data_IF_278947949304
#
_entry.id   IF_278947949304
#
_cell.length_a   1.000
_cell.length_b   1.000
_cell.length_c   1.000
_cell.angle_alpha   90.00
_cell.angle_beta   90.00
_cell.angle_gamma   90.00
#
_symmetry.space_group_name_H-M   'P 1'
#
loop_
_entity.id
_entity.type
_entity.pdbx_description
1 polymer ?
#
# COMPACT_ATOMS: atom_id res chain seq x y z
N UNK A 1 1.14 -5.90 -32.19
CA UNK A 1 0.68 -4.93 -31.31
C UNK A 1 1.55 -4.77 -30.32
N UNK A 2 2.17 -3.21 -30.76
CA UNK A 2 2.74 -2.71 -30.16
C UNK A 2 2.93 -2.56 -28.64
N UNK A 3 4.07 -3.30 -28.27
CA UNK A 3 3.83 -2.94 -26.44
C UNK A 3 4.46 -1.56 -26.18
N UNK A 4 4.08 -0.17 -26.43
CA UNK A 4 3.82 0.90 -26.29
C UNK A 4 2.86 1.34 -24.99
N UNK A 5 2.23 1.03 -24.17
CA UNK A 5 1.98 1.03 -22.91
C UNK A 5 3.04 1.34 -21.78
N UNK A 6 2.59 2.25 -21.03
CA UNK A 6 3.75 2.50 -20.05
C UNK A 6 3.16 1.37 -18.65
N UNK A 7 4.32 1.07 -18.06
CA UNK A 7 4.29 0.00 -17.38
C UNK A 7 5.13 0.22 -15.59
N UNK A 8 4.73 -0.09 -14.53
CA UNK A 8 5.05 -0.12 -13.48
C UNK A 8 6.11 -0.86 -12.84
N UNK A 9 7.62 -0.60 -12.68
CA UNK A 9 8.88 -1.42 -12.32
C UNK A 9 8.48 -1.99 -10.97
N UNK A 10 9.02 -2.89 -10.77
CA UNK A 10 8.72 -3.08 -9.14
C UNK A 10 9.91 -1.83 -8.05
N UNK A 11 10.73 -1.05 -8.34
CA UNK A 11 11.17 -0.38 -7.93
C UNK A 11 10.23 1.06 -8.13
N UNK A 12 9.17 0.99 -8.37
CA UNK A 12 8.31 1.71 -8.35
C UNK A 12 8.31 3.39 -9.45
N UNK A 13 9.39 3.33 -10.87
CA UNK A 13 9.41 3.75 -11.09
C UNK A 13 8.26 3.35 -12.64
N UNK A 14 7.73 4.20 -13.27
CA UNK A 14 7.36 4.15 -14.50
C UNK A 14 7.98 3.97 -15.73
N UNK A 15 8.01 2.95 -16.54
CA UNK A 15 9.00 2.92 -17.59
C UNK A 15 7.35 3.13 -19.09
N UNK A 16 8.04 3.67 -19.96
CA UNK A 16 7.36 4.06 -21.07
C UNK A 16 6.54 2.73 -21.60
N UNK A 17 7.45 1.74 -21.65
CA UNK A 17 6.93 0.31 -22.19
C UNK A 17 7.67 -0.56 -21.09
N UNK A 18 7.21 -2.04 -21.35
CA UNK A 18 7.54 -3.34 -20.60
C UNK A 18 9.10 -3.35 -21.46
N UNK A 19 9.46 -3.14 -22.65
CA UNK A 19 10.90 -3.44 -23.34
C UNK A 19 11.76 -2.28 -22.44
N UNK A 20 11.93 -1.22 -22.10
CA UNK A 20 12.59 -0.39 -20.91
C UNK A 20 12.79 -1.05 -19.68
N UNK A 21 11.59 -1.48 -19.52
CA UNK A 21 11.83 -2.05 -17.68
C UNK A 21 12.41 -3.31 -18.06
N UNK A 22 12.43 -4.13 -18.81
CA UNK A 22 13.45 -4.94 -19.44
C UNK A 22 15.03 -4.93 -19.37
N UNK A 23 14.87 -3.92 -20.20
CA UNK A 23 16.15 -3.19 -20.73
C UNK A 23 17.08 -2.25 -19.40
N UNK A 24 16.50 -1.73 -18.65
CA UNK A 24 16.30 -1.86 -17.14
C UNK A 24 16.99 -2.36 -15.83
N UNK A 25 16.50 -3.83 -16.41
CA UNK A 25 16.68 -4.73 -15.79
C UNK A 25 15.54 -4.99 -14.33
N UNK A 26 14.41 -3.95 -14.45
CA UNK A 26 13.43 -4.14 -13.51
C UNK A 26 12.30 -4.75 -13.80
N UNK A 27 12.17 -6.00 -13.15
CA UNK A 27 10.82 -6.76 -12.98
C UNK A 27 9.60 -6.07 -12.62
N UNK A 28 8.32 -5.89 -13.48
CA UNK A 28 7.35 -5.58 -13.90
C UNK A 28 6.71 -5.50 -12.76
N UNK A 29 5.95 -4.38 -12.47
CA UNK A 29 4.62 -4.85 -11.05
C UNK A 29 3.36 -4.81 -11.66
N UNK A 30 3.39 -4.34 -12.51
CA UNK A 30 1.69 -4.11 -13.10
C UNK A 30 1.48 -3.20 -14.40
N UNK A 31 0.92 -3.90 -15.85
CA UNK A 31 0.47 -2.74 -16.43
C UNK A 31 0.10 -1.57 -16.27
N UNK A 32 0.35 -0.50 -17.26
CA UNK A 32 -0.09 0.85 -16.59
C UNK A 32 1.02 2.01 -16.15
N UNK A 33 0.77 3.15 -15.63
CA UNK A 33 1.65 4.05 -15.07
C UNK A 33 2.02 3.88 -13.69
N UNK A 34 3.11 3.62 -12.27
CA UNK A 34 3.00 3.47 -11.24
C UNK A 34 2.12 4.67 -11.02
N UNK A 35 1.33 4.60 -9.79
CA UNK A 35 0.38 5.27 -8.97
C UNK A 35 1.36 6.58 -8.16
N UNK A 36 1.09 7.64 -8.15
CA UNK A 36 1.77 8.64 -7.64
C UNK A 36 2.11 7.94 -5.83
N UNK A 37 2.88 8.08 -5.19
CA UNK A 37 2.62 7.79 -3.95
C UNK A 37 2.32 9.05 -2.89
N UNK A 38 1.29 8.79 -2.07
CA UNK A 38 0.48 9.32 -0.95
C UNK A 38 1.33 9.82 -0.02
N UNK A 39 1.41 11.30 0.81
CA UNK A 39 1.84 11.55 2.03
C UNK A 39 0.79 10.93 2.89
N UNK A 40 -0.71 11.01 2.74
CA UNK A 40 -1.80 10.83 3.54
C UNK A 40 -3.17 10.11 3.17
N UNK A 41 -3.88 9.86 3.75
CA UNK A 41 -4.70 9.28 2.98
C UNK A 41 -5.96 10.16 2.08
N UNK A 42 -5.97 12.06 2.53
CA UNK A 42 -6.09 13.04 1.53
C UNK A 42 -5.77 13.15 -0.22
N UNK A 43 -4.80 12.36 0.01
CA UNK A 43 -4.39 11.78 -1.48
C UNK A 43 -4.69 10.83 -2.33
N UNK A 44 -5.80 10.36 -1.51
CA UNK A 44 -6.27 8.80 -2.19
C UNK A 44 -7.66 9.30 -2.64
N UNK A 45 -8.29 8.36 -2.98
CA UNK A 45 -9.59 8.33 -4.20
C UNK A 45 -10.06 7.86 -2.52
N UNK A 46 -12.17 8.07 -2.64
CA UNK A 46 -12.71 7.62 -1.83
C UNK A 46 -12.65 6.36 -2.04
N UNK A 47 -13.06 5.61 -0.42
CA UNK A 47 -12.26 4.23 -0.13
C UNK A 47 -11.44 3.35 -0.09
N UNK A 48 -10.75 4.63 -0.41
CA UNK A 48 -8.94 4.47 -0.28
C UNK A 48 -8.28 4.67 0.82
N UNK A 49 -7.00 4.79 1.73
CA UNK A 49 -5.97 4.58 2.22
C UNK A 49 -4.66 4.62 2.01
N UNK A 50 -3.86 5.75 2.51
CA UNK A 50 -2.62 5.58 2.13
C UNK A 50 -2.16 4.75 2.71
N UNK A 51 -1.81 3.52 2.01
CA UNK A 51 -0.96 2.75 2.67
C UNK A 51 0.94 2.96 2.84
N UNK A 52 1.37 2.50 3.97
CA UNK A 52 2.56 2.63 4.26
C UNK A 52 3.40 1.49 4.14
N UNK A 53 4.83 1.19 4.41
CA UNK A 53 5.33 -0.38 4.60
C UNK A 53 5.35 -0.38 6.14
N UNK A 54 5.18 -1.36 7.22
CA UNK A 54 5.13 -2.07 8.71
C UNK A 54 6.00 -0.86 9.08
N UNK A 55 5.80 -0.07 9.89
CA UNK A 55 6.85 0.80 10.64
C UNK A 55 7.18 1.72 10.26
N UNK A 56 6.38 2.21 9.06
CA UNK A 56 7.26 3.58 8.20
C UNK A 56 5.99 4.51 7.69
N UNK A 57 5.67 4.76 8.95
CA UNK A 57 4.49 5.77 8.85
C UNK A 57 5.03 7.35 8.43
N UNK A 58 5.70 7.28 8.04
CA UNK A 58 6.31 8.75 7.68
C UNK A 58 6.61 8.69 6.21
N UNK A 59 6.93 7.46 5.92
CA UNK A 59 7.72 6.78 4.57
C UNK A 59 5.99 7.36 3.55
N UNK A 60 6.54 7.89 2.01
CA UNK A 60 5.37 7.54 1.12
C UNK A 60 4.68 6.00 1.07
N UNK A 61 3.84 6.55 1.04
CA UNK A 61 2.83 5.15 0.86
C UNK A 61 2.32 5.34 -0.49
N UNK A 62 1.25 3.86 -0.77
CA UNK A 62 0.25 3.62 -2.09
C UNK A 62 -1.27 4.17 -1.88
N UNK A 63 -2.30 4.62 -2.78
CA UNK A 63 -3.47 4.84 -2.47
C UNK A 63 -3.88 3.35 -2.80
N UNK A 64 -4.34 2.97 -1.71
CA UNK A 64 -5.41 1.34 -2.41
C UNK A 64 -6.65 1.02 -1.72
N UNK A 65 -7.64 0.00 -2.18
CA UNK A 65 -8.85 0.21 -1.37
C UNK A 65 -8.69 -0.41 -0.08
N UNK A 66 -9.37 0.12 1.00
CA UNK A 66 -9.50 -0.03 2.25
C UNK A 66 -10.53 -1.52 2.14
N UNK A 67 -9.96 -2.69 3.11
CA UNK A 67 -10.99 -3.85 3.24
C UNK A 67 -12.62 -3.19 3.59
N UNK A 68 -13.17 -3.78 3.09
CA UNK A 68 -14.83 -4.06 3.48
C UNK A 68 -15.13 -5.53 4.55
N UNK A 69 -14.28 -6.28 4.63
CA UNK A 69 -14.59 -7.29 5.83
C UNK A 69 -13.29 -7.94 6.15
N UNK A 70 -13.62 -8.12 7.55
CA UNK A 70 -12.39 -9.45 7.89
C UNK A 70 -13.23 -11.11 8.05
N UNK A 71 -11.81 -12.10 7.45
CA UNK A 71 -11.97 -13.35 7.89
C UNK A 71 -12.01 -13.31 9.05
N UNK A 72 -14.01 -14.04 9.40
CA UNK A 72 -14.52 -14.37 10.98
C UNK A 72 -13.58 -15.26 11.92
N UNK A 73 -12.28 -15.63 11.47
CA UNK A 73 -11.27 -16.76 11.94
C UNK A 73 -10.30 -16.10 12.50
N UNK A 74 -9.59 -14.74 11.77
CA UNK A 74 -8.67 -14.05 12.06
C UNK A 74 -8.58 -14.11 14.10
N UNK A 75 -7.35 -14.40 14.51
CA UNK A 75 -6.69 -14.30 16.37
C UNK A 75 -6.61 -13.08 16.39
N UNK A 76 -6.79 -12.68 17.17
CA UNK A 76 -6.97 -11.13 17.97
C UNK A 76 -5.29 -11.11 18.46
N UNK A 77 -4.43 -10.77 17.75
CA UNK A 77 -3.08 -10.26 18.02
C UNK A 77 -3.14 -8.53 18.08
N UNK A 78 -3.36 -7.99 19.15
CA UNK A 78 -3.04 -6.45 19.05
C UNK A 78 -1.95 -6.02 18.09
N UNK A 79 -2.20 -4.36 17.47
CA UNK A 79 -1.20 -3.77 16.87
C UNK A 79 -1.45 -2.88 17.02
N UNK A 80 -0.66 -1.40 17.01
CA UNK A 80 -0.61 -0.59 17.04
C UNK A 80 -0.62 0.52 15.54
N UNK A 81 -1.74 1.42 14.97
CA UNK A 81 -1.79 1.76 14.07
C UNK A 81 -0.82 3.17 13.72
N UNK A 82 -0.12 3.40 12.57
CA UNK A 82 0.34 4.63 12.79
C UNK A 82 -0.77 6.33 13.09
N UNK A 83 -2.11 5.94 13.27
CA UNK A 83 -2.82 6.76 13.93
C UNK A 83 -2.83 6.92 15.13
N UNK A 84 -1.86 6.02 15.86
CA UNK A 84 -1.70 5.87 17.36
C UNK A 84 -2.68 5.34 18.38
N UNK A 85 -3.75 4.66 17.65
CA UNK A 85 -4.95 3.74 17.98
C UNK A 85 -4.20 2.38 18.17
N UNK A 86 -4.77 1.62 19.30
CA UNK A 86 -4.58 0.08 19.44
C UNK A 86 -6.13 -0.68 19.10
N UNK A 87 -5.25 -1.15 17.68
CA UNK A 87 -6.62 -2.06 16.93
C UNK A 87 -5.92 -3.86 17.67
N UNK A 88 -7.85 -4.24 18.00
CA UNK A 88 -7.63 -5.88 18.59
C UNK A 88 -6.74 -6.66 17.27
N UNK A 89 -6.88 -6.51 16.35
CA UNK A 89 -6.19 -7.25 15.25
C UNK A 89 -5.75 -6.81 13.65
N UNK A 90 -5.23 -6.61 12.91
CA UNK A 90 -4.02 -6.07 11.50
C UNK A 90 -5.51 -6.12 11.20
N UNK A 91 -6.68 -6.77 10.70
CA UNK A 91 -7.72 -6.78 10.23
C UNK A 91 -8.36 -5.18 10.54
N UNK A 92 -8.92 -5.38 11.64
CA UNK A 92 -9.28 -3.96 12.47
C UNK A 92 -8.80 -3.06 11.99
N UNK A 93 -7.33 -2.75 12.58
CA UNK A 93 -6.64 -1.68 11.43
C UNK A 93 -6.81 -1.80 10.33
N UNK A 94 -6.64 -2.70 9.05
CA UNK A 94 -6.79 -2.41 8.12
C UNK A 94 -8.65 -1.41 7.56
N UNK A 95 -9.47 -2.23 8.49
CA UNK A 95 -10.79 -1.77 8.09
C UNK A 95 -10.96 -0.41 8.44
N UNK A 96 -10.14 0.28 9.32
CA UNK A 96 -10.13 1.45 10.03
C UNK A 96 -9.51 2.48 8.85
N UNK A 97 -8.74 1.77 7.62
CA UNK A 97 -7.49 2.94 7.03
C UNK A 97 -6.52 2.92 7.49
N UNK A 98 -6.00 2.19 8.79
CA UNK A 98 -4.78 2.57 9.46
C UNK A 98 -3.78 1.52 9.18
N UNK A 99 -2.48 2.40 8.55
CA UNK A 99 -1.24 1.37 8.39
C UNK A 99 -0.98 0.85 9.82
N UNK A 100 0.65 -0.17 9.80
CA UNK A 100 0.89 -0.80 10.77
C UNK A 100 1.91 -0.43 11.34
N UNK A 101 1.68 0.65 12.25
CA UNK A 101 3.34 1.45 13.09
C UNK A 101 4.11 -0.08 13.66
N UNK A 102 3.59 -1.21 14.47
CA UNK A 102 3.82 -1.83 15.06
C UNK A 102 3.20 -3.29 15.68
N UNK A 103 3.70 -4.33 15.76
CA UNK A 103 2.76 -5.86 16.71
C UNK A 103 2.72 -5.03 18.46
N UNK A 104 2.01 -5.44 18.50
CA UNK A 104 1.33 -5.23 20.06
C UNK A 104 0.97 -4.17 20.53
N UNK A 105 -0.28 -3.51 21.42
CA UNK A 105 -0.45 -2.28 21.70
C UNK A 105 0.49 -1.13 21.83
N UNK A 106 -0.39 -0.13 21.16
CA UNK A 106 0.41 1.63 21.56
C UNK A 106 0.79 1.63 23.30
N UNK A 107 2.05 2.35 23.17
CA UNK A 107 2.57 2.80 24.28
C UNK A 107 1.70 3.58 24.99
#
# INVERSE_FOLDING_TARGET
MLGLLPVCGCDGNTYDTACEAIMAGVPIDHEGACELPCASDADCAQGEACWTPPGQCDAPGRCAPIPTDCPLMMPAFPVCGCDGTTYPSVCDALLAGASIAHEGPCP
#
